data_IF_350816398162
#
_entry.id   IF_350816398162
#
_cell.length_a   1.000
_cell.length_b   1.000
_cell.length_c   1.000
_cell.angle_alpha   90.00
_cell.angle_beta   90.00
_cell.angle_gamma   90.00
#
_symmetry.space_group_name_H-M   'P 1'
#
loop_
_entity.id
_entity.type
_entity.pdbx_description
1 polymer ?
#
# COMPACT_ATOMS: atom_id res chain seq x y z
N UNK A 1 -14.63 -15.68 8.60
CA UNK A 1 -13.91 -14.27 8.99
C UNK A 1 -14.00 -13.06 7.93
N UNK A 2 -13.85 -13.46 6.69
CA UNK A 2 -14.42 -12.02 5.73
C UNK A 2 -15.62 -11.42 4.99
N UNK A 3 -16.39 -12.59 5.45
CA UNK A 3 -18.14 -12.14 5.24
C UNK A 3 -18.65 -11.30 6.90
N UNK A 4 -17.40 -12.11 7.93
CA UNK A 4 -17.81 -11.44 9.47
C UNK A 4 -17.15 -9.90 9.39
N UNK A 5 -16.10 -9.72 9.23
CA UNK A 5 -15.13 -8.65 8.78
C UNK A 5 -16.60 -7.54 7.81
N UNK A 6 -17.11 -7.58 6.79
CA UNK A 6 -18.05 -6.83 5.88
C UNK A 6 -19.17 -6.49 6.91
N UNK A 7 -19.45 -7.24 7.60
CA UNK A 7 -20.76 -6.95 7.87
C UNK A 7 -20.71 -5.61 9.00
N UNK A 8 -19.26 -5.78 9.58
CA UNK A 8 -19.28 -4.29 10.44
C UNK A 8 -18.93 -2.71 9.49
N UNK A 9 -19.09 -2.81 7.95
CA UNK A 9 -19.18 -1.86 7.28
C UNK A 9 -20.57 -1.08 7.02
N UNK A 10 -21.62 -2.43 7.61
CA UNK A 10 -23.11 -1.89 7.65
C UNK A 10 -23.90 -0.93 7.76
N UNK A 11 -23.33 0.08 9.25
CA UNK A 11 -23.53 0.77 9.86
C UNK A 11 -23.14 2.09 8.77
N UNK A 12 -22.00 1.93 8.15
CA UNK A 12 -21.22 3.10 7.50
C UNK A 12 -21.55 2.83 5.90
N UNK A 13 -22.29 2.08 5.25
CA UNK A 13 -22.39 1.97 4.20
C UNK A 13 -22.55 3.22 3.10
N UNK A 14 -23.10 4.59 3.78
CA UNK A 14 -23.10 5.76 3.35
C UNK A 14 -21.80 6.49 2.85
N UNK A 15 -21.01 6.40 4.24
CA UNK A 15 -19.46 6.59 4.34
C UNK A 15 -18.67 5.66 3.17
N UNK A 16 -18.90 4.68 3.05
CA UNK A 16 -18.50 3.16 2.12
C UNK A 16 -18.48 3.64 0.41
N UNK A 17 -19.72 4.06 0.56
CA UNK A 17 -20.21 4.55 -1.21
C UNK A 17 -19.97 5.72 -1.72
N UNK A 18 -20.03 6.78 -0.53
CA UNK A 18 -19.34 7.79 -1.14
C UNK A 18 -17.61 8.01 -1.09
N UNK A 19 -17.18 7.33 -0.17
CA UNK A 19 -15.30 7.06 -0.14
C UNK A 19 -15.19 6.35 -1.61
N UNK A 20 -15.86 5.43 -1.92
CA UNK A 20 -15.26 3.76 -2.91
C UNK A 20 -15.85 5.16 -4.08
N UNK A 21 -16.95 5.48 -4.06
CA UNK A 21 -17.09 6.34 -5.48
C UNK A 21 -16.58 6.65 -6.10
N UNK A 22 -16.06 8.02 -5.37
CA UNK A 22 -14.80 9.22 -5.08
C UNK A 22 -13.72 9.19 -5.75
N UNK A 23 -13.59 7.43 -5.21
CA UNK A 23 -12.54 7.03 -5.78
C UNK A 23 -11.84 6.60 -6.71
N UNK A 24 -13.03 5.54 -7.16
CA UNK A 24 -12.93 5.32 -8.52
C UNK A 24 -13.26 6.55 -9.30
N UNK A 25 -13.75 8.10 -9.66
CA UNK A 25 -14.24 8.52 -10.22
C UNK A 25 -12.39 9.76 -10.31
N UNK A 26 -12.15 9.65 -9.09
CA UNK A 26 -10.39 10.25 -8.99
C UNK A 26 -9.82 8.84 -10.16
N UNK A 27 -9.90 8.04 -10.25
CA UNK A 27 -8.74 6.49 -10.66
C UNK A 27 -9.45 6.57 -12.40
N UNK A 28 -10.25 6.94 -12.76
CA UNK A 28 -11.09 7.34 -14.14
C UNK A 28 -10.14 8.63 -15.01
N UNK A 29 -10.70 9.78 -13.96
CA UNK A 29 -9.65 11.10 -14.36
C UNK A 29 -8.46 10.88 -14.67
N UNK A 30 -7.73 10.15 -13.41
CA UNK A 30 -6.13 9.99 -13.76
C UNK A 30 -5.61 9.60 -15.25
N UNK A 31 -6.90 7.95 -15.69
CA UNK A 31 -6.18 7.47 -16.69
C UNK A 31 -6.82 8.15 -17.92
N UNK A 32 -7.94 9.41 -18.02
CA UNK A 32 -8.69 10.53 -18.70
C UNK A 32 -7.31 11.26 -19.31
N UNK A 33 -6.60 11.79 -18.15
CA UNK A 33 -5.53 12.64 -18.24
C UNK A 33 -4.41 12.56 -19.64
N UNK A 34 -3.55 10.94 -19.92
CA UNK A 34 -2.67 10.88 -20.94
C UNK A 34 -3.41 11.15 -22.26
N UNK A 35 -4.72 10.70 -22.40
CA UNK A 35 -5.97 11.24 -23.72
C UNK A 35 -5.98 12.58 -23.57
N UNK A 36 -6.32 13.19 -22.74
CA UNK A 36 -6.37 14.50 -22.85
C UNK A 36 -5.06 15.34 -23.64
N UNK A 37 -3.57 14.91 -23.07
CA UNK A 37 -2.68 15.44 -23.58
C UNK A 37 -2.71 15.25 -25.14
N UNK A 38 -2.78 13.31 -25.57
CA UNK A 38 -2.66 13.21 -26.92
C UNK A 38 -3.78 14.35 -27.49
N UNK A 39 -4.96 14.95 -27.28
CA UNK A 39 -5.55 15.54 -28.25
C UNK A 39 -4.91 16.86 -28.07
N UNK A 40 -4.16 17.59 -26.63
CA UNK A 40 -3.59 18.93 -26.76
C UNK A 40 -2.29 18.37 -27.85
N UNK A 41 -1.67 17.70 -27.82
CA UNK A 41 -0.75 17.27 -29.01
C UNK A 41 -0.76 17.30 -30.49
N UNK A 42 -1.88 16.52 -30.55
CA UNK A 42 -2.58 16.12 -32.32
C UNK A 42 -3.41 17.39 -32.36
N UNK A 43 -4.41 17.99 -32.12
CA UNK A 43 -4.89 19.07 -32.13
C UNK A 43 -5.17 20.11 -32.21
N UNK A 44 -4.91 20.96 -30.90
CA UNK A 44 -4.61 21.82 -30.21
C UNK A 44 -3.43 22.58 -30.25
N UNK A 45 -2.47 21.78 -30.48
CA UNK A 45 -1.13 22.52 -30.70
C UNK A 45 -0.97 23.30 -31.90
N UNK A 46 -1.12 21.95 -33.05
CA UNK A 46 -1.04 22.77 -34.44
C UNK A 46 -2.08 23.25 -35.10
N UNK A 47 -3.19 23.65 -34.19
CA UNK A 47 -3.99 24.61 -34.79
C UNK A 47 -4.13 26.33 -34.41
N UNK A 48 -2.77 26.14 -33.13
CA UNK A 48 -2.06 27.77 -32.82
C UNK A 48 -3.50 28.85 -32.75
N UNK A 49 -4.75 27.84 -32.22
CA UNK A 49 -6.10 28.87 -31.19
C UNK A 49 -5.45 29.14 -30.01
N UNK A 50 -4.98 30.09 -29.72
CA UNK A 50 -4.64 30.13 -28.09
C UNK A 50 -5.67 30.55 -27.50
N UNK A 51 -7.15 31.48 -27.84
CA UNK A 51 -8.41 31.31 -27.63
C UNK A 51 -8.86 29.68 -26.99
N UNK A 52 -8.79 28.99 -27.55
CA UNK A 52 -9.13 27.43 -27.79
C UNK A 52 -8.19 26.69 -26.39
N UNK A 53 -6.95 26.81 -26.94
CA UNK A 53 -5.57 26.38 -26.09
C UNK A 53 -5.86 26.90 -24.41
N UNK A 54 -5.89 28.24 -24.28
CA UNK A 54 -6.19 28.62 -23.12
C UNK A 54 -7.71 28.35 -22.01
N UNK A 55 -8.55 28.24 -23.05
CA UNK A 55 -10.00 27.46 -22.59
C UNK A 55 -9.50 26.03 -22.58
N UNK A 56 -9.02 25.20 -23.33
CA UNK A 56 -9.13 23.54 -22.83
C UNK A 56 -7.44 23.71 -21.88
N UNK A 57 -6.77 24.32 -21.68
CA UNK A 57 -5.96 24.46 -20.39
C UNK A 57 -6.87 24.96 -18.83
N UNK A 58 -7.57 25.44 -18.91
CA UNK A 58 -8.18 26.38 -17.90
C UNK A 58 -9.31 25.12 -17.19
N UNK A 59 -10.07 24.12 -18.49
CA UNK A 59 -11.18 23.15 -18.37
C UNK A 59 -9.73 21.90 -17.44
N UNK A 60 -8.98 21.72 -17.84
CA UNK A 60 -8.04 20.96 -17.05
C UNK A 60 -7.63 21.44 -16.24
N UNK A 61 -7.56 22.35 -15.82
CA UNK A 61 -7.37 22.85 -14.66
C UNK A 61 -7.97 22.34 -13.53
N UNK A 62 -9.42 22.77 -13.91
CA UNK A 62 -10.62 22.71 -13.00
C UNK A 62 -10.55 20.91 -12.57
N UNK A 63 -10.53 20.08 -13.74
CA UNK A 63 -10.56 19.03 -13.61
C UNK A 63 -9.64 18.77 -12.50
N UNK A 64 -8.42 18.85 -12.33
CA UNK A 64 -7.63 18.88 -11.51
C UNK A 64 -7.92 19.45 -10.51
N UNK A 65 -8.41 20.67 -9.85
CA UNK A 65 -9.01 21.05 -8.78
C UNK A 65 -10.36 20.11 -7.95
N UNK A 66 -11.10 19.63 -8.99
CA UNK A 66 -12.04 18.73 -9.04
C UNK A 66 -11.70 17.59 -8.08
N UNK A 67 -11.13 16.93 -9.06
CA UNK A 67 -9.89 15.41 -8.36
C UNK A 67 -9.33 16.42 -7.43
N UNK A 68 -8.58 17.13 -6.91
CA UNK A 68 -8.09 17.45 -5.99
C UNK A 68 -9.30 17.29 -4.30
N UNK A 69 -10.11 17.88 -5.01
CA UNK A 69 -11.40 18.04 -3.73
C UNK A 69 -12.17 16.42 -3.27
N UNK A 70 -12.19 15.84 -4.81
CA UNK A 70 -12.58 13.94 -4.80
C UNK A 70 -11.51 13.23 -3.48
N UNK A 71 -10.16 13.49 -3.93
CA UNK A 71 -8.93 12.43 -3.19
C UNK A 71 -9.31 13.16 -1.93
N UNK A 72 -9.71 14.67 -1.30
CA UNK A 72 -9.91 15.24 0.04
C UNK A 72 -11.21 14.22 0.54
N UNK A 73 -11.92 14.30 0.06
CA UNK A 73 -13.13 13.42 0.33
C UNK A 73 -12.34 12.15 0.80
N UNK A 74 -12.01 11.07 -0.76
CA UNK A 74 -11.19 9.73 -0.43
C UNK A 74 -10.15 10.02 0.90
N UNK A 75 -9.91 10.62 1.09
CA UNK A 75 -8.31 10.79 2.09
C UNK A 75 -9.38 10.70 3.27
N UNK A 76 -9.86 12.09 3.94
CA UNK A 76 -10.98 12.11 4.87
C UNK A 76 -12.22 11.29 5.44
N UNK A 77 -13.09 10.76 4.29
CA UNK A 77 -14.35 10.14 4.56
C UNK A 77 -13.80 8.73 4.63
N UNK A 78 -12.83 8.63 3.89
CA UNK A 78 -12.18 6.93 4.21
C UNK A 78 -11.39 6.66 5.39
N UNK A 79 -10.59 7.33 5.82
CA UNK A 79 -10.14 7.03 7.14
C UNK A 79 -10.80 7.30 8.08
N UNK A 80 -12.26 8.27 8.55
CA UNK A 80 -13.56 8.77 9.14
C UNK A 80 -13.94 7.36 9.16
N UNK A 81 -14.44 6.29 7.61
CA UNK A 81 -14.93 5.08 7.98
C UNK A 81 -14.09 4.17 8.71
N UNK A 82 -12.80 4.15 8.59
CA UNK A 82 -11.91 3.32 9.44
C UNK A 82 -12.07 3.10 10.81
N UNK A 83 -11.85 4.51 10.99
CA UNK A 83 -11.55 4.66 12.53
C UNK A 83 -13.30 4.54 13.07
N UNK A 84 -13.77 4.67 12.99
CA UNK A 84 -16.04 4.47 13.42
C UNK A 84 -15.62 3.03 13.47
N UNK A 85 -15.62 1.99 12.62
CA UNK A 85 -15.39 0.84 12.45
C UNK A 85 -14.64 0.42 13.63
N UNK A 86 -13.34 1.08 13.60
CA UNK A 86 -12.29 0.64 14.93
C UNK A 86 -12.67 1.06 16.36
N UNK A 87 -13.84 2.47 16.63
CA UNK A 87 -14.29 2.75 17.81
C UNK A 87 -15.61 1.72 18.30
N UNK A 88 -16.19 1.22 17.48
CA UNK A 88 -17.40 0.52 17.23
C UNK A 88 -16.67 -1.06 17.53
N UNK A 89 -15.49 -1.29 17.40
CA UNK A 89 -15.20 -2.73 17.42
C UNK A 89 -14.44 -3.18 18.75
N UNK A 90 -13.50 -1.46 19.15
CA UNK A 90 -13.27 -0.69 20.54
C UNK A 90 -13.61 -1.12 21.88
N UNK A 91 -15.42 -0.56 21.53
CA UNK A 91 -16.32 -0.86 22.50
C UNK A 91 -16.98 -2.01 22.80
N UNK A 92 -16.71 -2.66 21.90
CA UNK A 92 -17.73 -3.71 21.72
C UNK A 92 -16.64 -4.99 22.91
N UNK A 93 -14.99 -5.03 22.02
CA UNK A 93 -13.88 -6.03 23.17
C UNK A 93 -13.46 -5.44 24.38
N UNK A 94 -13.86 -4.04 24.61
CA UNK A 94 -13.59 -3.61 26.16
C UNK A 94 -14.30 -3.83 27.36
N UNK A 95 -15.73 -4.01 26.61
CA UNK A 95 -17.31 -4.45 27.04
C UNK A 95 -16.95 -5.99 27.85
N UNK A 96 -16.53 -6.76 26.45
CA UNK A 96 -16.31 -7.87 26.12
C UNK A 96 -15.54 -8.75 27.87
N UNK A 97 -14.03 -7.51 27.46
CA UNK A 97 -13.20 -8.44 28.86
C UNK A 97 -13.23 -7.87 29.93
N UNK A 98 -14.33 -7.40 30.49
CA UNK A 98 -14.88 -6.90 31.53
C UNK A 98 -15.74 -8.41 32.34
N UNK A 99 -16.41 -8.42 31.41
CA UNK A 99 -16.98 -9.79 31.74
C UNK A 99 -16.40 -11.39 32.17
N UNK A 100 -14.71 -11.08 31.67
CA UNK A 100 -13.96 -12.40 31.62
C UNK A 100 -14.22 -12.69 32.97
N UNK A 101 -13.59 -14.04 33.10
CA UNK A 101 -13.17 -14.60 34.34
C UNK A 101 -12.04 -13.95 35.17
N UNK A 102 -11.75 -13.97 36.06
CA UNK A 102 -10.44 -13.75 37.08
C UNK A 102 -9.49 -14.52 36.34
N UNK A 103 -9.97 -16.16 36.62
CA UNK A 103 -9.40 -16.93 35.77
C UNK A 103 -8.53 -16.61 34.72
N UNK A 104 -9.11 -15.90 33.27
CA UNK A 104 -8.76 -15.58 32.40
C UNK A 104 -7.54 -14.71 32.82
N UNK A 105 -7.80 -13.52 33.50
CA UNK A 105 -6.43 -12.65 33.82
C UNK A 105 -5.32 -12.93 34.24
N UNK A 106 -5.70 -14.42 35.51
CA UNK A 106 -4.28 -15.11 36.31
C UNK A 106 -3.49 -15.50 34.81
N UNK A 107 -4.36 -16.07 33.77
CA UNK A 107 -3.46 -16.84 32.52
C UNK A 107 -2.98 -16.04 31.87
N UNK A 108 -3.61 -14.68 31.52
CA UNK A 108 -2.98 -13.66 30.71
C UNK A 108 -2.53 -12.48 31.15
N UNK A 109 -1.34 -12.26 30.42
CA UNK A 109 -0.51 -10.81 30.55
C UNK A 109 -1.53 -9.83 30.44
N UNK A 110 -1.49 -8.35 31.04
CA UNK A 110 -2.84 -7.69 30.86
C UNK A 110 -2.38 -6.45 29.82
N UNK A 111 -0.62 -6.41 29.26
CA UNK A 111 0.00 -5.77 28.51
C UNK A 111 -0.67 -6.26 27.25
N UNK A 112 -0.95 -7.68 27.08
CA UNK A 112 -1.48 -8.35 25.86
C UNK A 112 -2.78 -7.82 25.47
N UNK A 113 -3.72 -7.44 26.14
CA UNK A 113 -4.88 -7.28 26.32
C UNK A 113 -5.37 -5.67 25.79
N UNK A 114 -4.13 -5.01 26.56
CA UNK A 114 -4.10 -3.81 26.12
C UNK A 114 -3.46 -3.44 24.57
N UNK A 115 -2.67 -4.15 24.18
CA UNK A 115 -2.18 -4.33 22.93
C UNK A 115 -3.69 -5.05 21.86
N UNK A 116 -4.02 -5.86 22.08
CA UNK A 116 -5.32 -6.02 21.33
C UNK A 116 -6.65 -5.45 21.34
N UNK A 117 -6.37 -3.89 22.28
CA UNK A 117 -7.42 -3.07 22.48
C UNK A 117 -6.58 -1.94 20.87
N UNK A 118 -5.44 -2.10 21.22
CA UNK A 118 -5.00 -0.51 20.57
C UNK A 118 -4.08 -1.06 19.11
N UNK A 119 -3.50 -1.35 19.14
CA UNK A 119 -2.20 -2.00 18.02
C UNK A 119 -3.45 -2.91 17.27
N UNK A 120 -3.82 -3.61 17.22
CA UNK A 120 -4.35 -5.04 16.54
C UNK A 120 -5.62 -3.78 16.01
N UNK A 121 -6.58 -3.51 16.73
CA UNK A 121 -7.62 -2.91 15.97
C UNK A 121 -7.23 -1.46 15.28
N UNK A 122 -6.10 -0.95 15.45
CA UNK A 122 -5.73 0.24 14.44
C UNK A 122 -5.54 -0.75 12.96
N UNK A 123 -4.92 -1.59 13.28
CA UNK A 123 -4.17 -2.22 11.94
C UNK A 123 -5.81 -2.91 11.35
N UNK A 124 -6.48 -3.19 11.85
CA UNK A 124 -8.16 -3.39 11.04
C UNK A 124 -8.69 -2.53 10.87
N UNK A 125 -8.57 -1.55 11.28
CA UNK A 125 -9.36 -0.30 11.14
C UNK A 125 -8.15 0.30 9.71
N UNK A 126 -7.34 0.31 9.50
CA UNK A 126 -6.48 0.70 8.32
C UNK A 126 -6.86 -0.56 7.13
N UNK A 127 -7.41 -1.53 7.41
CA UNK A 127 -7.50 -2.49 6.60
C UNK A 127 -8.78 -2.06 6.27
N UNK A 128 -9.51 -1.50 6.80
CA UNK A 128 -10.85 -1.50 6.79
C UNK A 128 -11.43 0.19 5.85
N UNK A 129 -10.52 0.86 5.72
CA UNK A 129 -10.01 1.62 4.73
C UNK A 129 -9.44 1.13 3.33
N UNK A 130 -8.00 1.13 3.55
CA UNK A 130 -7.23 0.70 2.45
C UNK A 130 -7.48 -0.61 1.93
N UNK A 131 -7.87 -1.26 2.26
CA UNK A 131 -7.98 -3.00 1.74
C UNK A 131 -8.76 -3.10 0.64
N UNK A 132 -10.08 -2.77 0.47
CA UNK A 132 -11.04 -3.29 -0.57
C UNK A 132 -11.32 -2.13 -1.63
N UNK A 133 -10.96 -0.87 -0.82
CA UNK A 133 -10.58 0.69 -2.19
C UNK A 133 -9.30 0.13 -3.18
N UNK A 134 -8.03 0.11 -1.94
CA UNK A 134 -6.47 0.27 -2.51
C UNK A 134 -6.65 -1.03 -3.96
N UNK A 135 -6.83 -2.23 -3.70
CA UNK A 135 -7.45 -3.21 -4.22
C UNK A 135 -7.86 -2.97 -5.08
N UNK A 136 -8.76 -2.48 -5.53
CA UNK A 136 -10.11 -2.39 -6.70
C UNK A 136 -9.50 -1.07 -7.35
N UNK A 137 -9.21 -0.18 -6.68
CA UNK A 137 -8.87 1.08 -7.57
C UNK A 137 -7.04 0.42 -8.65
N UNK A 138 -6.25 -0.62 -7.66
CA UNK A 138 -5.35 -1.33 -8.42
C UNK A 138 -5.83 -2.12 -9.45
N UNK A 139 -6.68 -3.03 -9.45
CA UNK A 139 -7.26 -3.98 -10.39
C UNK A 139 -8.02 -2.81 -11.55
N UNK A 140 -8.62 -2.00 -11.18
CA UNK A 140 -9.48 -0.77 -12.03
C UNK A 140 -8.57 0.13 -13.00
N UNK A 141 -7.27 0.58 -12.43
CA UNK A 141 -6.34 1.39 -13.42
C UNK A 141 -5.39 0.58 -14.10
N UNK A 142 -5.12 -1.08 -13.28
CA UNK A 142 -4.29 -1.87 -14.24
C UNK A 142 -5.64 -2.10 -15.71
N UNK A 143 -6.39 -2.69 -15.20
CA UNK A 143 -7.22 -2.92 -16.68
C UNK A 143 -7.80 -1.88 -17.63
N UNK A 144 -7.93 -0.80 -16.26
CA UNK A 144 -8.03 0.68 -17.60
C UNK A 144 -6.96 1.17 -18.41
N UNK A 145 -5.45 1.43 -17.36
CA UNK A 145 -4.64 1.51 -18.65
C UNK A 145 -4.19 0.66 -19.75
N UNK A 146 -4.02 -0.32 -19.32
CA UNK A 146 -3.93 -1.70 -20.57
C UNK A 146 -5.10 -1.20 -22.02
N UNK A 147 -6.64 -1.55 -21.43
CA UNK A 147 -7.13 -1.35 -22.22
C UNK A 147 -6.97 0.36 -23.01
N UNK A 148 -6.96 1.24 -22.53
CA UNK A 148 -6.42 2.19 -23.39
C UNK A 148 -4.95 2.47 -24.00
N UNK A 149 -4.19 1.64 -23.48
CA UNK A 149 -2.76 1.59 -24.22
C UNK A 149 -2.82 0.47 -25.61
N UNK A 150 -4.12 -0.41 -25.08
CA UNK A 150 -4.66 -1.35 -26.86
C UNK A 150 -5.44 -0.63 -27.33
N UNK A 151 -5.74 0.15 -27.40
CA UNK A 151 -6.67 1.01 -27.72
C UNK A 151 -5.57 2.20 -28.80
N UNK A 152 -4.87 2.58 -28.52
CA UNK A 152 -3.72 3.30 -29.01
C UNK A 152 -2.65 3.03 -29.83
N UNK A 153 -2.33 1.50 -29.28
CA UNK A 153 -1.68 0.47 -30.38
C UNK A 153 -1.22 -0.89 -29.53
N UNK A 154 -2.26 -1.44 -29.95
CA UNK A 154 -2.00 -3.32 -29.21
C UNK A 154 -0.81 -3.98 -29.32
N UNK A 155 0.27 -3.36 -30.56
CA UNK A 155 0.92 -4.57 -30.40
C UNK A 155 2.28 -3.73 -29.27
N UNK A 156 2.14 -2.66 -29.48
CA UNK A 156 2.97 -2.13 -28.14
C UNK A 156 2.65 -2.09 -26.89
N UNK A 157 1.03 -2.43 -26.58
CA UNK A 157 0.72 -3.13 -25.48
C UNK A 157 0.87 -4.19 -25.09
N UNK A 158 0.44 -5.55 -25.72
CA UNK A 158 1.03 -6.58 -25.99
C UNK A 158 2.75 -6.66 -25.61
N UNK A 159 3.61 -5.80 -25.96
CA UNK A 159 5.44 -5.41 -25.64
C UNK A 159 5.54 -4.82 -24.53
N UNK A 160 4.62 -4.24 -23.80
CA UNK A 160 4.41 -3.52 -22.91
C UNK A 160 4.12 -4.71 -21.43
N UNK A 161 3.15 -5.24 -21.94
CA UNK A 161 2.52 -6.31 -21.28
C UNK A 161 3.01 -7.31 -20.98
N UNK A 162 4.14 -7.58 -21.69
CA UNK A 162 5.23 -8.93 -21.85
C UNK A 162 6.21 -9.14 -20.42
N UNK A 163 6.39 -7.18 -19.93
CA UNK A 163 7.28 -7.01 -18.87
C UNK A 163 6.55 -7.37 -17.49
N UNK A 164 5.25 -7.41 -17.14
CA UNK A 164 4.03 -7.48 -16.01
C UNK A 164 4.19 -9.15 -15.65
N UNK A 165 4.56 -10.12 -16.12
CA UNK A 165 4.91 -11.67 -15.84
C UNK A 165 6.44 -11.73 -14.65
N UNK A 166 7.38 -10.69 -15.11
CA UNK A 166 8.66 -10.53 -14.77
C UNK A 166 8.46 -9.70 -13.48
N UNK A 167 7.92 -8.64 -13.52
CA UNK A 167 7.45 -7.72 -12.28
C UNK A 167 7.08 -8.66 -11.07
N UNK A 168 5.96 -9.15 -11.67
CA UNK A 168 5.21 -10.20 -10.71
C UNK A 168 5.72 -10.94 -10.25
N UNK A 169 6.73 -12.00 -10.66
CA UNK A 169 7.43 -12.90 -10.55
C UNK A 169 8.33 -12.49 -9.46
N UNK A 170 8.80 -11.07 -9.71
CA UNK A 170 9.81 -10.67 -8.71
C UNK A 170 9.26 -10.17 -7.42
N UNK A 171 8.35 -9.54 -7.68
CA UNK A 171 7.54 -9.27 -6.64
C UNK A 171 7.04 -10.39 -4.92
N UNK A 172 6.89 -11.40 -5.96
CA UNK A 172 6.22 -12.41 -5.60
C UNK A 172 7.51 -13.16 -4.89
N UNK A 173 8.82 -13.45 -5.74
CA UNK A 173 9.95 -14.21 -5.12
C UNK A 173 10.36 -13.30 -3.82
N UNK A 174 10.69 -12.22 -3.91
CA UNK A 174 10.61 -11.23 -3.03
C UNK A 174 9.64 -11.33 -1.66
N UNK A 175 8.98 -11.11 -2.04
CA UNK A 175 7.67 -11.54 -0.86
C UNK A 175 7.97 -12.50 0.00
N UNK A 176 8.37 -13.50 -0.33
CA UNK A 176 8.04 -14.95 0.25
C UNK A 176 9.35 -14.41 1.20
N UNK A 177 10.65 -13.73 0.61
CA UNK A 177 11.75 -13.80 1.54
C UNK A 177 11.62 -13.24 2.39
N UNK A 178 11.18 -11.62 2.00
CA UNK A 178 10.81 -10.67 3.15
C UNK A 178 10.16 -11.74 4.18
N UNK A 179 8.81 -12.31 4.02
CA UNK A 179 8.07 -12.89 4.99
C UNK A 179 8.81 -13.58 6.02
N UNK A 180 10.15 -14.13 5.34
CA UNK A 180 10.92 -15.05 6.36
C UNK A 180 11.97 -13.96 7.46
N UNK A 181 12.50 -13.26 6.69
CA UNK A 181 13.19 -12.44 7.26
C UNK A 181 12.64 -11.24 8.21
N UNK A 182 11.18 -11.39 7.86
CA UNK A 182 10.61 -10.51 8.91
C UNK A 182 10.12 -11.28 10.23
N UNK A 183 10.05 -12.51 9.93
CA UNK A 183 9.08 -13.54 10.95
C UNK A 183 10.73 -14.12 12.22
N UNK A 184 12.01 -13.64 11.14
CA UNK A 184 13.01 -13.72 12.17
C UNK A 184 13.40 -12.58 12.95
N UNK A 185 13.19 -11.32 12.30
CA UNK A 185 13.44 -10.00 13.11
C UNK A 185 12.24 -10.29 14.41
N UNK A 186 10.97 -10.54 13.81
CA UNK A 186 9.98 -10.16 15.36
C UNK A 186 10.40 -11.47 16.33
N UNK A 187 10.71 -12.32 16.15
CA UNK A 187 11.43 -13.45 16.96
C UNK A 187 12.58 -13.01 17.46
N UNK A 188 13.31 -11.58 17.14
CA UNK A 188 15.03 -11.52 17.28
C UNK A 188 14.20 -10.32 18.51
N UNK A 189 13.09 -8.87 18.11
CA UNK A 189 12.41 -8.34 19.01
C UNK A 189 11.92 -8.80 20.28
N UNK A 190 11.38 -10.09 20.27
CA UNK A 190 11.10 -10.88 21.23
C UNK A 190 12.08 -11.00 22.40
N UNK A 191 12.61 -11.62 21.90
CA UNK A 191 13.83 -11.98 22.71
C UNK A 191 14.72 -10.78 23.48
N UNK A 192 14.95 -9.52 22.61
CA UNK A 192 15.62 -8.42 23.14
C UNK A 192 14.40 -8.52 24.60
N UNK A 193 13.25 -7.73 23.80
CA UNK A 193 11.94 -7.62 24.99
C UNK A 193 11.84 -8.18 26.05
N UNK A 194 11.87 -8.97 26.14
CA UNK A 194 12.05 -9.92 27.02
C UNK A 194 13.65 -10.03 27.78
N UNK A 195 14.51 -9.55 27.00
CA UNK A 195 16.02 -9.83 28.02
C UNK A 195 15.87 -7.89 28.62
N UNK A 196 15.42 -7.15 28.15
CA UNK A 196 15.09 -5.88 29.14
C UNK A 196 13.87 -5.92 30.39
N UNK A 197 12.74 -7.08 29.83
CA UNK A 197 11.77 -7.05 31.18
C UNK A 197 12.35 -7.77 32.03
N UNK A 198 13.53 -8.96 31.83
CA UNK A 198 14.03 -9.32 32.90
C UNK A 198 14.93 -8.42 33.87
N UNK A 199 16.03 -7.94 32.60
CA UNK A 199 17.11 -6.78 33.76
C UNK A 199 16.37 -5.77 34.41
N UNK A 200 15.03 -5.48 33.83
CA UNK A 200 14.98 -3.80 34.18
C UNK A 200 13.42 -4.17 35.43
N UNK A 201 12.69 -6.04 35.59
CA UNK A 201 12.46 -6.13 36.63
C UNK A 201 13.03 -6.68 37.78
N UNK A 202 14.01 -7.36 37.25
CA UNK A 202 14.87 -7.65 38.64
C UNK A 202 16.25 -6.73 38.96
N UNK A 203 16.07 -5.25 38.59
CA UNK A 203 17.04 -4.47 38.79
C UNK A 203 17.82 -4.42 40.13
N UNK A 204 17.28 -4.37 41.07
CA UNK A 204 17.48 -4.69 42.60
C UNK A 204 18.28 -5.78 42.79
N UNK A 205 18.25 -6.94 42.01
CA UNK A 205 18.85 -8.05 41.97
C UNK A 205 20.40 -7.77 42.04
N UNK A 206 20.25 -7.49 40.17
CA UNK A 206 21.30 -6.90 39.53
C UNK A 206 22.13 -6.24 40.58
N UNK A 207 21.91 -4.72 41.23
CA UNK A 207 22.24 -4.18 41.48
C UNK A 207 23.03 -4.44 42.71
N UNK A 208 22.28 -5.39 43.96
CA UNK A 208 22.72 -5.89 44.65
C UNK A 208 24.01 -6.94 44.42
N UNK A 209 23.96 -7.39 43.72
CA UNK A 209 25.18 -8.04 43.13
C UNK A 209 26.26 -7.63 42.72
N UNK A 210 26.25 -6.36 42.01
CA UNK A 210 27.04 -5.55 41.09
C UNK A 210 27.01 -6.20 39.87
N UNK A 211 26.17 -6.60 39.18
CA UNK A 211 26.42 -7.23 37.93
C UNK A 211 25.89 -6.88 36.45
N UNK A 212 26.11 -5.29 36.28
CA UNK A 212 25.73 -4.81 35.67
C UNK A 212 26.30 -4.62 34.69
N UNK A 213 27.53 -4.76 34.74
CA UNK A 213 28.31 -5.45 33.38
C UNK A 213 27.86 -6.45 32.68
N UNK A 214 27.88 -7.90 33.33
CA UNK A 214 27.24 -8.45 33.35
C UNK A 214 25.63 -8.60 32.53
N UNK A 215 24.80 -8.03 32.78
CA UNK A 215 23.91 -7.70 32.46
C UNK A 215 23.75 -7.13 30.54
N UNK A 216 24.78 -5.60 30.92
CA UNK A 216 25.53 -5.05 29.68
C UNK A 216 26.20 -6.07 28.41
N UNK A 217 26.86 -6.81 28.70
CA UNK A 217 27.36 -8.02 27.73
C UNK A 217 26.25 -8.71 27.61
N UNK A 218 25.47 -8.89 28.19
CA UNK A 218 24.08 -9.84 27.78
C UNK A 218 23.12 -9.37 26.63
N UNK A 219 22.99 -7.82 27.03
CA UNK A 219 22.30 -6.67 26.44
C UNK A 219 22.94 -6.60 24.81
N UNK A 220 23.99 -6.92 24.80
CA UNK A 220 24.57 -6.48 23.64
C UNK A 220 24.94 -7.55 22.51
N UNK A 221 24.55 -8.96 23.01
CA UNK A 221 24.75 -9.97 22.59
C UNK A 221 22.99 -9.72 21.28
N UNK A 222 22.01 -9.56 22.48
CA UNK A 222 20.97 -9.40 21.70
C UNK A 222 20.43 -8.40 20.87
N UNK A 223 21.26 -7.20 21.27
CA UNK A 223 21.04 -5.97 20.51
C UNK A 223 21.80 -6.51 19.24
N UNK A 224 23.03 -6.83 19.03
CA UNK A 224 23.83 -7.35 17.90
C UNK A 224 22.95 -8.22 17.02
N UNK A 225 21.92 -9.31 17.61
CA UNK A 225 21.32 -9.94 16.67
C UNK A 225 20.00 -9.28 15.92
N UNK A 226 19.18 -8.84 17.37
CA UNK A 226 18.51 -7.48 16.75
C UNK A 226 19.31 -6.67 15.05
N UNK A 227 20.22 -6.05 15.44
CA UNK A 227 20.74 -5.58 14.23
C UNK A 227 21.15 -6.21 13.13
N UNK A 228 21.47 -7.06 13.37
CA UNK A 228 22.27 -8.54 12.17
C UNK A 228 20.65 -8.46 11.48
N UNK A 229 19.88 -9.14 12.20
CA UNK A 229 18.45 -9.63 11.57
C UNK A 229 17.66 -8.09 11.13
N UNK A 230 17.80 -7.33 11.28
CA UNK A 230 17.31 -5.60 10.70
C UNK A 230 18.01 -5.60 9.48
N UNK A 231 19.23 -5.77 8.99
CA UNK A 231 20.17 -5.27 8.36
C UNK A 231 19.62 -6.38 7.09
N UNK A 232 19.78 -7.50 7.82
CA UNK A 232 19.37 -8.95 6.44
C UNK A 232 17.61 -8.10 6.02
N UNK A 233 16.85 -7.68 6.68
CA UNK A 233 15.40 -7.94 6.22
C UNK A 233 15.66 -6.74 5.50
N UNK A 234 16.61 -5.26 5.82
CA UNK A 234 16.57 -3.99 4.98
C UNK A 234 17.48 -4.23 3.69
N UNK A 235 18.02 -5.19 3.46
CA UNK A 235 18.98 -6.09 2.62
C UNK A 235 17.90 -6.62 1.47
N UNK A 236 16.98 -7.35 1.71
CA UNK A 236 15.99 -8.01 0.86
C UNK A 236 15.41 -7.04 0.51
N UNK A 237 14.55 -5.62 1.50
CA UNK A 237 14.46 -4.61 0.88
C UNK A 237 14.69 -3.96 0.10
N UNK A 238 15.93 -3.75 -0.10
CA UNK A 238 16.26 -2.70 -1.04
C UNK A 238 16.55 -3.50 -2.05
N UNK A 239 16.85 -4.68 -2.13
CA UNK A 239 17.00 -5.82 -3.35
C UNK A 239 15.65 -5.50 -4.20
N UNK A 240 14.78 -5.89 -3.34
CA UNK A 240 13.16 -5.87 -4.56
C UNK A 240 12.92 -4.49 -4.93
N UNK A 241 13.00 -3.21 -3.95
CA UNK A 241 12.50 -2.49 -4.46
C UNK A 241 13.83 -1.87 -5.18
N UNK A 242 15.00 -1.85 -5.84
CA UNK A 242 15.53 -1.27 -6.31
C UNK A 242 15.78 -2.53 -7.77
N UNK A 243 15.66 -3.64 -7.72
CA UNK A 243 15.15 -4.63 -9.23
C UNK A 243 13.48 -3.85 -9.44
N UNK A 244 12.63 -3.70 -8.88
CA UNK A 244 11.24 -3.37 -9.40
C UNK A 244 11.49 -1.48 -9.72
N UNK A 245 12.26 -1.15 -9.33
CA UNK A 245 12.83 0.53 -10.06
C UNK A 245 13.33 -0.01 -11.05
N UNK A 246 14.30 -0.55 -11.08
CA UNK A 246 15.14 -0.81 -12.65
C UNK A 246 14.47 -1.35 -13.36
N UNK A 247 13.66 -2.21 -13.06
CA UNK A 247 12.59 -2.59 -14.17
C UNK A 247 11.55 -1.62 -15.03
N UNK A 248 10.58 -1.18 -14.02
CA UNK A 248 10.10 0.09 -14.02
C UNK A 248 10.59 1.15 -14.93
N UNK A 249 11.95 1.60 -14.78
CA UNK A 249 12.31 2.26 -15.84
C UNK A 249 12.90 2.26 -16.88
N UNK A 250 13.10 0.68 -16.97
CA UNK A 250 13.85 -0.14 -18.47
C UNK A 250 12.28 -0.15 -19.30
N UNK A 251 11.06 -0.67 -18.55
CA UNK A 251 10.23 -0.85 -19.74
C UNK A 251 9.64 0.49 -20.25
N UNK A 252 9.71 1.91 -19.39
CA UNK A 252 10.37 3.35 -19.64
C UNK A 252 10.84 3.62 -21.17
N UNK A 253 11.94 3.33 -21.18
CA UNK A 253 12.99 3.26 -21.57
C UNK A 253 12.68 2.01 -23.11
N UNK A 254 12.32 1.21 -22.75
CA UNK A 254 12.03 0.19 -23.94
C UNK A 254 10.64 0.83 -24.78
N UNK A 255 9.59 1.06 -24.35
CA UNK A 255 8.23 1.78 -24.94
C UNK A 255 8.80 3.11 -25.72
N UNK A 256 9.73 3.93 -25.07
CA UNK A 256 10.55 5.08 -25.94
C UNK A 256 11.17 4.78 -26.94
N UNK A 257 12.49 3.58 -26.88
CA UNK A 257 12.37 2.86 -28.17
C UNK A 257 11.77 2.55 -29.35
N UNK A 258 10.96 1.57 -29.09
CA UNK A 258 10.07 0.52 -29.33
C UNK A 258 8.84 1.55 -29.90
N UNK A 259 8.54 2.38 -29.24
CA UNK A 259 7.24 3.31 -30.02
C UNK A 259 7.72 4.61 -30.56
N UNK A 260 9.19 4.99 -30.33
CA UNK A 260 9.58 5.43 -31.50
C UNK A 260 9.91 4.70 -33.01
N UNK A 261 9.98 4.01 -32.87
CA UNK A 261 9.62 2.89 -34.32
C UNK A 261 8.37 3.24 -34.74
N UNK A 262 7.59 3.20 -34.51
CA UNK A 262 5.78 3.38 -34.58
C UNK A 262 5.33 4.40 -35.25
N UNK A 263 6.54 5.62 -34.36
CA UNK A 263 6.23 6.65 -34.23
C UNK A 263 6.79 6.95 -36.29
N UNK A 264 7.88 6.53 -36.49
CA UNK A 264 8.87 7.02 -37.79
C UNK A 264 8.21 6.13 -39.16
N UNK A 265 7.50 4.82 -38.32
CA UNK A 265 6.42 4.14 -39.75
C UNK A 265 5.18 4.86 -39.76
N UNK A 266 4.73 5.82 -39.16
CA UNK A 266 3.49 6.53 -39.06
C UNK A 266 2.48 5.96 -38.66
N UNK A 267 2.68 4.27 -37.95
CA UNK A 267 1.32 3.76 -36.97
C UNK A 267 0.98 4.43 -36.29
N UNK A 268 1.75 5.46 -35.14
CA UNK A 268 1.60 6.30 -34.00
C UNK A 268 1.91 7.79 -34.19
N UNK A 269 1.04 8.54 -33.78
CA UNK A 269 0.90 10.35 -33.76
C UNK A 269 2.02 10.63 -32.89
N UNK A 270 2.60 11.81 -32.91
CA UNK A 270 3.12 12.25 -31.76
C UNK A 270 2.38 12.69 -30.25
N UNK A 271 1.14 12.75 -30.32
CA UNK A 271 0.48 12.79 -29.18
C UNK A 271 0.14 11.46 -28.49
N UNK A 272 -0.15 10.44 -29.35
CA UNK A 272 -0.19 8.83 -28.97
C UNK A 272 0.91 8.58 -28.53
N UNK A 273 1.99 9.00 -28.82
CA UNK A 273 3.18 8.62 -28.18
C UNK A 273 3.57 9.42 -27.20
N UNK A 274 3.43 10.13 -26.73
CA UNK A 274 3.41 11.13 -25.56
C UNK A 274 2.35 10.33 -24.49
N UNK A 275 0.97 10.51 -25.03
CA UNK A 275 -0.09 9.88 -24.20
C UNK A 275 0.58 8.13 -23.78
N UNK A 276 0.79 7.59 -24.41
CA UNK A 276 1.45 5.97 -24.23
C UNK A 276 2.37 6.41 -22.96
N UNK A 277 3.67 7.23 -22.74
CA UNK A 277 4.27 6.75 -22.05
C UNK A 277 3.93 7.66 -20.72
N UNK A 278 2.69 8.54 -20.53
CA UNK A 278 1.89 8.74 -19.72
C UNK A 278 1.12 7.52 -19.00
N UNK A 279 0.35 6.56 -19.70
CA UNK A 279 0.09 5.89 -19.44
C UNK A 279 0.61 4.66 -19.00
N UNK A 280 1.61 4.22 -19.69
CA UNK A 280 2.73 3.39 -19.25
C UNK A 280 3.45 3.63 -17.28
N UNK A 281 3.03 5.14 -17.04
CA UNK A 281 3.34 5.76 -15.91
C UNK A 281 2.03 4.95 -14.68
N UNK A 282 0.60 5.12 -15.30
CA UNK A 282 -0.18 5.21 -14.58
C UNK A 282 -0.42 3.50 -14.62
N UNK A 283 0.20 2.75 -15.92
CA UNK A 283 0.27 1.44 -16.04
C UNK A 283 0.74 0.88 -14.53
N UNK A 284 2.05 1.46 -14.23
CA UNK A 284 2.82 0.97 -13.09
C UNK A 284 2.49 1.13 -11.75
N UNK A 285 1.53 1.97 -11.68
CA UNK A 285 1.27 2.54 -10.14
C UNK A 285 0.52 1.51 -8.73
N UNK A 286 -0.64 0.61 -9.72
CA UNK A 286 -0.90 -0.30 -9.14
C UNK A 286 -0.21 -1.42 -8.71
N UNK A 287 0.87 -1.32 -9.75
CA UNK A 287 2.00 -2.55 -8.72
C UNK A 287 2.55 -2.10 -7.92
N UNK A 288 2.86 -0.97 -7.73
CA UNK A 288 3.36 -0.32 -6.56
C UNK A 288 2.96 -0.39 -4.93
N UNK A 289 1.33 -0.24 -5.42
CA UNK A 289 0.28 -0.55 -4.57
C UNK A 289 0.29 -1.62 -4.50
N UNK A 290 0.15 -2.97 -4.73
CA UNK A 290 0.55 -4.52 -4.99
C UNK A 290 1.26 -4.76 -3.51
N UNK A 291 2.20 -4.54 -3.70
CA UNK A 291 3.20 -4.58 -2.49
C UNK A 291 2.92 -3.95 -1.37
N UNK A 292 2.20 -2.72 -1.22
CA UNK A 292 2.06 -2.05 0.00
C UNK A 292 0.55 -2.79 0.54
N UNK A 293 -0.20 -3.38 0.05
CA UNK A 293 -1.46 -4.01 -0.06
C UNK A 293 -0.50 -6.01 0.99
N UNK A 294 -0.10 -6.51 0.21
CA UNK A 294 0.66 -7.04 0.73
C UNK A 294 1.65 -7.36 1.89
N UNK A 295 1.48 -5.46 2.46
CA UNK A 295 2.34 -5.68 3.64
C UNK A 295 1.32 -5.31 5.10
N UNK A 296 0.08 -4.95 4.55
CA UNK A 296 -0.69 -4.34 5.52
C UNK A 296 -1.65 -5.31 5.20
N UNK A 297 -2.44 -6.24 4.41
CA UNK A 297 -3.18 -7.42 4.71
C UNK A 297 -3.16 -8.45 5.72
N UNK A 298 -2.07 -8.65 5.62
CA UNK A 298 -1.64 -10.07 7.02
C UNK A 298 -1.89 -9.42 7.93
N UNK A 299 -1.44 -8.26 8.61
CA UNK A 299 -1.61 -7.31 9.66
C UNK A 299 -2.58 -7.57 10.33
N UNK A 300 -3.74 -6.87 8.96
CA UNK A 300 -5.44 -6.39 9.58
C UNK A 300 -5.71 -7.60 9.23
N UNK A 301 -5.78 -8.64 9.11
CA UNK A 301 -6.48 -10.29 9.14
C UNK A 301 -6.06 -10.70 10.38
N UNK A 302 -5.10 -10.81 10.45
CA UNK A 302 -4.23 -11.48 11.85
C UNK A 302 -4.92 -10.75 13.34
N UNK A 303 -4.95 -9.62 13.04
CA UNK A 303 -5.74 -8.84 14.48
C UNK A 303 -7.31 -9.08 14.10
N UNK A 304 -7.92 -8.75 12.93
CA UNK A 304 -9.46 -9.89 13.35
C UNK A 304 -9.35 -10.80 13.31
N UNK A 305 -8.12 -11.72 13.39
CA UNK A 305 -8.50 -13.09 14.12
C UNK A 305 -8.15 -13.27 15.17
N UNK A 306 -7.42 -12.23 16.01
CA UNK A 306 -7.03 -12.17 17.52
C UNK A 306 -8.32 -11.57 18.38
N UNK A 307 -9.12 -10.92 17.01
CA UNK A 307 -10.11 -10.02 18.00
C UNK A 307 -11.27 -11.03 18.23
N UNK A 308 -11.54 -12.30 17.00
CA UNK A 308 -12.56 -13.17 16.95
C UNK A 308 -12.19 -14.11 17.87
N UNK A 309 -11.40 -14.42 18.90
CA UNK A 309 -10.66 -15.30 19.63
C UNK A 309 -10.68 -14.60 21.43
#
# INVERSE_FOLDING_TARGET
>A
MIRQFFAYYRPYMKLFYLDFGCAVVVGLLELGFPLAVNQFVDKLLPSANWPLIFLATAALLFIYALNTGLQYVVTYWGHMLGINIETDMRTRLFDHIQKLSFRYFDNNKTGHLIARITTDLQDIGELAHHGPEDLFIAIMTLIGAFALMAMIHWQLALLTFVVVPVILWVAMHFSGKMTLTFRQLFRSVGQFNARIEDALGGVRVVKAFANEDHERELFAINNNLYRETKLTAYNIMARALSLSYMLMRFVIVFVMVAGTWYVIQGELSYGEFVAYLLLTNVFFRPIEKINSVIESYPRGIAGFKQYLE
#
